data_IF_947582739631
#
_entry.id   IF_947582739631
#
_cell.length_a   1.000
_cell.length_b   1.000
_cell.length_c   1.000
_cell.angle_alpha   90.00
_cell.angle_beta   90.00
_cell.angle_gamma   90.00
#
_symmetry.space_group_name_H-M   'P 1'
#
loop_
_entity.id
_entity.type
_entity.pdbx_description
1 polymer ?
#
# COMPACT_ATOMS: atom_id res chain seq x y z
N UNK A 1 -18.29 -17.38 -36.54
CA UNK A 1 -17.01 -17.65 -36.10
C UNK A 1 -16.59 -16.07 -36.39
N UNK A 2 -16.50 -15.70 -35.33
CA UNK A 2 -15.83 -14.38 -34.60
C UNK A 2 -14.10 -14.65 -33.97
N UNK A 3 -13.24 -13.79 -34.59
CA UNK A 3 -11.71 -13.94 -34.15
C UNK A 3 -11.88 -13.89 -33.20
N UNK A 4 -10.51 -14.75 -32.21
CA UNK A 4 -10.00 -14.09 -30.71
C UNK A 4 -8.96 -13.61 -31.25
N UNK A 5 -8.76 -12.37 -31.14
CA UNK A 5 -7.60 -11.14 -30.54
C UNK A 5 -7.22 -11.62 -29.85
N UNK A 6 -5.89 -12.11 -29.55
CA UNK A 6 -5.35 -12.90 -28.27
C UNK A 6 -4.19 -11.67 -28.03
N UNK A 7 -4.19 -10.71 -27.00
CA UNK A 7 -3.64 -9.46 -26.84
C UNK A 7 -2.44 -10.25 -25.78
N UNK A 8 -1.31 -10.43 -26.56
CA UNK A 8 -0.16 -11.13 -25.55
C UNK A 8 0.35 -10.00 -25.04
N UNK A 9 0.43 -10.12 -23.45
CA UNK A 9 1.70 -9.14 -23.42
C UNK A 9 2.63 -10.22 -22.76
N UNK A 10 4.02 -9.15 -23.45
CA UNK A 10 5.08 -10.23 -23.70
C UNK A 10 5.31 -10.90 -22.30
N UNK A 11 5.31 -12.13 -22.14
CA UNK A 11 6.36 -13.12 -21.50
C UNK A 11 7.75 -13.12 -22.31
N UNK A 12 8.30 -12.32 -22.05
CA UNK A 12 9.61 -12.44 -21.95
C UNK A 12 10.52 -13.83 -21.22
N UNK A 13 10.50 -14.97 -21.40
CA UNK A 13 11.37 -15.86 -21.42
C UNK A 13 12.42 -15.77 -21.83
N UNK A 14 13.60 -15.61 -21.41
CA UNK A 14 14.93 -15.68 -21.93
C UNK A 14 15.94 -16.25 -20.51
N UNK A 15 15.52 -17.71 -20.63
CA UNK A 15 16.88 -18.41 -19.67
C UNK A 15 18.15 -18.77 -20.24
N UNK A 16 19.13 -18.32 -20.26
CA UNK A 16 20.41 -18.89 -19.59
C UNK A 16 21.11 -18.11 -18.95
N UNK A 17 22.26 -19.16 -17.89
CA UNK A 17 23.47 -19.26 -17.64
C UNK A 17 23.81 -18.37 -16.29
N UNK A 18 23.77 -18.69 -15.41
CA UNK A 18 24.60 -18.28 -14.34
C UNK A 18 26.12 -17.69 -14.73
N UNK A 19 26.00 -16.37 -15.05
CA UNK A 19 27.19 -15.41 -14.84
C UNK A 19 26.64 -14.01 -14.32
N UNK A 20 27.70 -13.60 -13.44
CA UNK A 20 27.46 -12.51 -12.91
C UNK A 20 27.29 -11.71 -14.21
N UNK A 21 26.44 -10.93 -14.64
CA UNK A 21 26.51 -10.20 -15.93
C UNK A 21 25.99 -8.86 -14.99
N UNK A 22 26.01 -7.56 -15.42
CA UNK A 22 25.66 -6.74 -14.98
C UNK A 22 24.32 -6.86 -16.21
N UNK A 23 23.31 -7.32 -15.84
CA UNK A 23 22.09 -7.02 -16.58
C UNK A 23 21.20 -6.14 -16.59
N UNK A 24 21.42 -5.74 -17.76
CA UNK A 24 20.67 -4.33 -18.11
C UNK A 24 18.91 -5.11 -17.72
N UNK A 25 18.31 -4.48 -17.33
CA UNK A 25 16.87 -5.02 -16.88
C UNK A 25 16.42 -4.30 -18.44
N UNK A 26 15.57 -4.91 -18.91
CA UNK A 26 14.34 -4.63 -19.97
C UNK A 26 13.62 -3.41 -19.54
N UNK A 27 13.98 -2.34 -20.74
CA UNK A 27 13.19 -1.12 -20.45
C UNK A 27 12.00 -1.19 -21.43
N UNK A 28 10.71 -0.25 -20.89
CA UNK A 28 9.57 -0.66 -21.45
C UNK A 28 9.57 1.67 -21.49
N UNK A 29 9.62 1.86 -22.43
CA UNK A 29 9.48 3.55 -22.61
C UNK A 29 8.04 3.91 -21.80
N UNK A 30 6.90 3.30 -21.97
CA UNK A 30 5.89 4.05 -21.61
C UNK A 30 4.76 2.73 -21.38
N UNK A 31 3.79 2.69 -20.41
CA UNK A 31 2.85 2.09 -20.68
C UNK A 31 1.71 2.75 -20.54
N UNK A 32 0.58 2.00 -21.67
CA UNK A 32 -0.59 3.01 -21.73
C UNK A 32 -1.44 1.90 -21.46
N UNK A 33 -2.19 2.34 -19.71
CA UNK A 33 -2.67 1.08 -19.09
C UNK A 33 -4.39 0.80 -19.87
N UNK A 34 -4.81 -0.10 -20.02
CA UNK A 34 -5.55 -0.73 -20.48
C UNK A 34 -7.04 -0.87 -19.92
N UNK A 35 -7.94 0.12 -20.90
CA UNK A 35 -9.36 0.11 -20.10
C UNK A 35 -9.60 -1.43 -19.96
N UNK A 36 -9.35 -2.38 -20.24
CA UNK A 36 -9.99 -3.60 -20.49
C UNK A 36 -9.53 -4.33 -19.53
N UNK A 37 -10.22 -5.18 -18.69
CA UNK A 37 -9.63 -6.22 -17.93
C UNK A 37 -8.99 -7.26 -18.38
N UNK A 38 -7.99 -7.60 -18.03
CA UNK A 38 -7.02 -8.58 -17.75
C UNK A 38 -6.88 -9.61 -16.87
N UNK A 39 -6.99 -10.85 -17.21
CA UNK A 39 -7.13 -12.02 -16.59
C UNK A 39 -5.64 -11.63 -15.11
N UNK A 40 -4.37 -11.40 -15.55
CA UNK A 40 -3.76 -11.17 -15.39
C UNK A 40 -2.79 -10.49 -15.73
N UNK A 41 -2.26 -8.85 -14.82
CA UNK A 41 -1.33 -7.94 -15.03
C UNK A 41 -0.05 -8.29 -14.46
N UNK A 42 1.40 -9.17 -15.15
CA UNK A 42 2.19 -9.34 -14.44
C UNK A 42 3.52 -8.43 -15.31
N UNK A 43 4.24 -7.98 -14.39
CA UNK A 43 5.81 -7.90 -14.63
C UNK A 43 6.48 -8.45 -13.67
N UNK A 44 8.03 -9.18 -14.10
CA UNK A 44 9.18 -9.34 -13.11
C UNK A 44 10.35 -8.39 -14.02
N UNK A 45 11.19 -8.08 -13.06
CA UNK A 45 12.91 -7.24 -13.34
C UNK A 45 12.35 -6.36 -14.88
N UNK A 46 11.77 -5.78 -14.67
CA UNK A 46 11.41 -4.78 -15.54
C UNK A 46 11.52 -2.97 -15.09
N UNK A 47 12.09 -2.15 -15.91
CA UNK A 47 11.85 -1.06 -16.11
C UNK A 47 10.82 0.13 -16.59
N UNK A 48 9.86 0.43 -15.79
CA UNK A 48 8.90 1.41 -16.85
C UNK A 48 9.72 3.03 -16.70
N UNK A 49 9.55 3.24 -18.00
CA UNK A 49 10.09 4.95 -17.85
C UNK A 49 8.92 5.94 -17.47
N UNK A 50 7.71 5.34 -17.92
CA UNK A 50 7.03 6.04 -17.63
C UNK A 50 5.47 5.89 -17.90
N UNK A 51 4.49 6.74 -16.96
CA UNK A 51 2.69 5.57 -17.14
C UNK A 51 2.40 6.93 -17.82
N UNK A 52 1.40 6.45 -18.73
CA UNK A 52 0.88 7.70 -19.62
C UNK A 52 -0.79 7.83 -18.26
N UNK A 53 -0.94 9.23 -18.10
CA UNK A 53 -1.63 9.74 -16.92
C UNK A 53 -3.04 9.89 -17.99
N UNK A 54 -4.43 9.30 -17.48
CA UNK A 54 -4.32 8.59 -16.08
C UNK A 54 -4.01 6.92 -16.49
N UNK A 55 -3.30 6.87 -15.65
CA UNK A 55 -3.26 5.08 -15.72
C UNK A 55 -3.75 4.23 -14.69
N UNK A 56 -5.03 3.59 -15.50
CA UNK A 56 -5.69 2.57 -14.58
C UNK A 56 -5.43 1.31 -15.18
N UNK A 57 -5.07 0.26 -13.91
CA UNK A 57 -4.99 -1.30 -13.90
C UNK A 57 -6.08 -1.55 -13.73
N UNK A 58 -7.05 -2.80 -14.69
CA UNK A 58 -7.99 -3.41 -14.47
C UNK A 58 -7.41 -5.13 -14.34
N UNK A 59 -7.73 -5.91 -13.35
CA UNK A 59 -7.11 -7.43 -13.48
C UNK A 59 -7.92 -8.08 -13.01
N UNK A 60 -7.68 -9.48 -12.75
CA UNK A 60 -7.99 -10.53 -11.58
C UNK A 60 -6.86 -10.77 -11.01
N UNK A 61 -5.53 -10.78 -11.17
CA UNK A 61 -4.38 -10.46 -10.79
C UNK A 61 -3.06 -8.95 -11.07
N UNK A 62 -3.03 -8.17 -10.14
CA UNK A 62 -1.78 -7.72 -10.55
C UNK A 62 -0.91 -8.04 -9.54
N UNK A 63 0.34 -8.41 -10.67
CA UNK A 63 1.91 -9.03 -9.75
C UNK A 63 2.61 -8.21 -10.42
N UNK A 64 3.18 -7.14 -9.27
CA UNK A 64 4.75 -6.35 -9.90
C UNK A 64 5.67 -7.34 -9.00
N UNK A 65 6.45 -7.52 -9.30
CA UNK A 65 8.16 -7.79 -8.88
C UNK A 65 9.06 -7.56 -9.32
N UNK A 66 10.08 -6.95 -8.70
CA UNK A 66 11.24 -6.78 -8.73
C UNK A 66 10.93 -4.94 -10.06
N UNK A 67 10.19 -4.75 -10.22
CA UNK A 67 9.76 -3.75 -11.19
C UNK A 67 9.94 -2.27 -11.01
N UNK A 68 10.83 -1.68 -11.61
CA UNK A 68 10.57 -0.10 -11.42
C UNK A 68 9.75 0.40 -12.15
N UNK A 69 9.49 1.39 -11.61
CA UNK A 69 8.17 2.56 -12.11
C UNK A 69 8.92 3.80 -12.27
N UNK A 70 8.94 5.02 -13.30
CA UNK A 70 8.87 5.79 -13.15
C UNK A 70 7.56 6.71 -12.99
N UNK A 71 7.26 7.80 -11.87
CA UNK A 71 5.69 8.44 -11.41
C UNK A 71 6.03 9.65 -11.70
N UNK A 72 6.71 10.20 -12.25
CA UNK A 72 6.49 12.11 -12.42
C UNK A 72 5.24 12.81 -12.46
N UNK A 73 4.58 13.18 -11.77
CA UNK A 73 2.69 13.97 -12.33
C UNK A 73 1.95 12.89 -12.71
N UNK A 74 2.13 12.03 -11.99
CA UNK A 74 1.23 10.60 -12.59
C UNK A 74 0.40 10.01 -11.45
N UNK A 75 -0.41 8.89 -11.52
CA UNK A 75 -1.33 8.51 -10.70
C UNK A 75 -1.40 6.94 -11.48
N UNK A 76 -1.03 6.32 -10.67
CA UNK A 76 -1.55 4.72 -10.90
C UNK A 76 -2.55 3.99 -10.28
N UNK A 77 -3.86 4.00 -10.31
CA UNK A 77 -4.78 3.01 -10.10
C UNK A 77 -4.55 1.82 -10.22
N UNK A 78 -4.87 1.13 -9.55
CA UNK A 78 -5.33 -0.67 -9.64
C UNK A 78 -6.79 -1.06 -8.66
N UNK A 79 -6.85 -1.88 -9.64
CA UNK A 79 -8.25 -2.47 -9.01
C UNK A 79 -8.07 -4.00 -9.86
N UNK A 80 -8.12 -4.76 -8.46
CA UNK A 80 -7.78 -6.23 -8.56
C UNK A 80 -8.63 -7.42 -7.68
N UNK A 81 -8.79 -8.65 -7.94
CA UNK A 81 -9.05 -9.48 -6.30
C UNK A 81 -7.97 -9.93 -5.62
N UNK A 82 -6.48 -9.71 -6.33
CA UNK A 82 -5.25 -9.93 -5.49
C UNK A 82 -4.22 -8.73 -6.27
N UNK A 83 -3.41 -8.03 -5.34
CA UNK A 83 -2.20 -6.64 -5.68
C UNK A 83 -0.85 -7.93 -4.92
N UNK A 84 -0.27 -8.40 -5.83
CA UNK A 84 1.29 -8.45 -4.99
C UNK A 84 2.49 -7.40 -5.52
N UNK A 85 2.62 -6.64 -4.70
CA UNK A 85 3.83 -5.35 -5.27
C UNK A 85 5.33 -6.19 -4.36
N UNK A 86 6.13 -6.53 -4.89
CA UNK A 86 7.18 -7.46 -4.26
C UNK A 86 8.68 -6.63 -4.78
N UNK A 87 9.28 -6.25 -3.69
CA UNK A 87 11.05 -6.08 -4.08
C UNK A 87 10.89 -4.56 -5.57
N UNK A 88 10.07 -4.28 -5.39
CA UNK A 88 9.62 -3.08 -6.44
C UNK A 88 9.79 -1.36 -6.57
N UNK A 89 10.19 -0.67 -7.40
CA UNK A 89 10.47 0.34 -6.75
C UNK A 89 10.00 1.71 -7.39
N UNK A 90 9.06 2.57 -6.85
CA UNK A 90 8.01 3.69 -7.50
C UNK A 90 9.21 4.78 -7.29
N UNK A 91 9.25 5.35 -7.94
CA UNK A 91 10.56 7.38 -8.50
C UNK A 91 9.58 8.20 -8.96
N UNK A 92 9.35 9.18 -8.75
CA UNK A 92 8.98 10.50 -8.62
C UNK A 92 8.24 11.33 -8.24
N UNK A 93 8.21 12.86 -8.56
CA UNK A 93 7.61 13.81 -7.92
C UNK A 93 6.37 13.58 -7.98
N UNK A 94 5.87 14.24 -7.54
CA UNK A 94 4.30 14.12 -7.04
C UNK A 94 3.65 13.52 -7.86
N UNK A 95 2.84 11.82 -7.07
CA UNK A 95 2.44 10.71 -7.77
C UNK A 95 1.53 10.82 -6.81
N UNK A 96 0.45 9.74 -7.33
CA UNK A 96 -0.25 8.85 -6.15
C UNK A 96 -0.44 7.42 -7.04
N UNK A 97 -0.66 6.45 -5.78
CA UNK A 97 -0.84 5.10 -6.24
C UNK A 97 -2.27 4.85 -5.45
N UNK A 98 -3.22 4.08 -5.99
CA UNK A 98 -4.58 3.98 -5.39
C UNK A 98 -4.97 2.71 -5.78
N UNK A 99 -5.10 1.56 -4.82
CA UNK A 99 -5.18 -0.13 -4.79
C UNK A 99 -6.92 -0.46 -4.46
N UNK A 100 -7.83 -1.01 -5.14
CA UNK A 100 -8.55 -1.36 -4.69
C UNK A 100 -8.20 -2.84 -4.79
N UNK A 101 -8.94 -3.52 -3.36
CA UNK A 101 -8.65 -5.23 -3.96
C UNK A 101 -9.06 -5.78 -2.71
N UNK A 102 -9.52 -7.56 -2.89
CA UNK A 102 -9.75 -8.11 -2.04
C UNK A 102 -8.58 -8.59 -0.82
N UNK A 103 -7.70 -8.93 -1.91
CA UNK A 103 -6.57 -9.10 -1.10
C UNK A 103 -5.38 -8.21 -1.72
N UNK A 104 -4.15 -7.57 -0.53
CA UNK A 104 -3.11 -6.43 -0.95
C UNK A 104 -1.72 -7.30 -0.38
N UNK A 105 -0.97 -7.44 -1.13
CA UNK A 105 0.62 -7.58 -0.45
C UNK A 105 1.39 -6.17 -1.11
N UNK A 106 2.06 -5.79 0.05
CA UNK A 106 3.22 -4.96 -0.72
C UNK A 106 4.39 -5.49 0.10
N UNK A 107 5.12 -6.35 -0.54
CA UNK A 107 6.54 -6.05 0.44
C UNK A 107 7.87 -6.01 -0.50
N UNK A 108 8.42 -5.48 0.63
CA UNK A 108 10.12 -5.23 0.29
C UNK A 108 9.99 -3.92 -0.79
N UNK A 109 9.16 -3.48 -0.79
CA UNK A 109 9.16 -2.14 -1.88
C UNK A 109 9.60 -0.60 -1.45
N UNK A 110 10.05 0.04 -2.47
CA UNK A 110 10.33 1.46 -2.24
C UNK A 110 9.59 2.29 -3.17
N UNK A 111 8.91 3.33 -2.56
CA UNK A 111 8.42 4.42 -2.62
C UNK A 111 9.02 5.97 -2.72
N UNK A 112 9.48 6.56 -3.32
CA UNK A 112 10.89 7.66 -3.41
C UNK A 112 10.07 9.25 -4.09
N UNK A 113 9.82 9.86 -3.71
CA UNK A 113 9.70 11.07 -4.53
C UNK A 113 8.95 12.51 -3.47
N UNK A 114 8.54 13.24 -4.02
CA UNK A 114 8.58 14.66 -2.86
C UNK A 114 7.10 14.72 -2.55
N UNK A 115 6.04 14.83 -3.13
CA UNK A 115 4.86 14.69 -2.57
C UNK A 115 4.24 13.09 -3.06
N UNK A 116 3.61 12.88 -1.81
CA UNK A 116 3.06 11.25 -2.28
C UNK A 116 1.62 11.00 -1.60
N UNK A 117 0.71 10.70 -2.86
CA UNK A 117 -0.48 9.78 -1.89
C UNK A 117 -0.48 8.49 -2.50
N UNK A 118 -1.34 7.66 -1.18
CA UNK A 118 -1.15 6.28 -1.12
C UNK A 118 -2.56 5.83 -0.18
N UNK A 119 -3.35 5.32 -1.35
CA UNK A 119 -4.68 5.26 -0.79
C UNK A 119 -5.06 3.95 -1.05
N UNK A 120 -4.96 2.88 -0.12
CA UNK A 120 -5.04 1.46 -0.14
C UNK A 120 -6.57 1.30 0.56
N UNK A 121 -7.30 0.19 -0.73
CA UNK A 121 -8.90 0.12 -0.20
C UNK A 121 -9.09 -1.79 -0.42
N UNK A 122 -9.11 -2.26 0.81
CA UNK A 122 -9.54 -3.72 0.56
C UNK A 122 -9.34 -4.90 1.88
N UNK A 123 -9.76 -5.83 1.95
CA UNK A 123 -10.54 -6.91 3.26
C UNK A 123 -9.45 -7.25 3.76
N UNK A 124 -8.03 -7.98 2.87
CA UNK A 124 -6.83 -8.20 3.77
C UNK A 124 -5.52 -7.54 3.19
N UNK A 125 -5.13 -6.76 4.03
CA UNK A 125 -4.06 -5.80 3.10
C UNK A 125 -2.98 -6.07 4.51
N UNK A 126 -1.49 -6.21 3.51
CA UNK A 126 -0.16 -7.24 4.66
C UNK A 126 0.51 -6.50 3.89
N UNK A 127 1.51 -5.13 4.52
CA UNK A 127 2.34 -4.33 4.06
C UNK A 127 3.98 -4.68 4.63
N UNK A 128 4.79 -5.43 4.47
CA UNK A 128 6.00 -5.31 5.18
C UNK A 128 7.02 -5.10 4.57
N UNK A 129 8.14 -4.49 5.13
CA UNK A 129 9.09 -4.12 4.77
C UNK A 129 9.50 -3.05 4.01
N UNK A 130 8.70 -2.77 3.98
CA UNK A 130 8.06 -1.21 2.14
C UNK A 130 9.11 0.16 3.26
N UNK A 131 10.01 1.03 1.89
CA UNK A 131 10.20 1.93 2.69
C UNK A 131 9.45 3.53 1.82
N UNK A 132 8.94 4.21 2.93
CA UNK A 132 8.03 5.03 1.79
C UNK A 132 8.67 6.46 2.62
N UNK A 133 9.28 7.24 0.87
CA UNK A 133 10.20 8.36 1.47
C UNK A 133 9.85 9.37 0.62
N UNK A 134 9.43 10.65 1.32
CA UNK A 134 8.86 11.87 0.90
C UNK A 134 8.03 13.01 1.83
N UNK A 135 9.23 14.63 1.05
CA UNK A 135 8.79 15.31 2.04
C UNK A 135 7.23 15.77 2.49
N UNK A 136 6.00 15.12 1.48
CA UNK A 136 4.59 15.74 1.47
C UNK A 136 3.86 14.30 1.73
N UNK A 137 3.52 13.64 2.84
CA UNK A 137 2.97 12.30 2.34
C UNK A 137 2.14 11.87 2.78
N UNK A 138 0.54 11.60 2.16
CA UNK A 138 -0.54 11.28 2.66
C UNK A 138 -0.48 9.69 2.59
N UNK A 139 -0.89 8.96 3.66
CA UNK A 139 -0.89 7.91 3.81
C UNK A 139 -1.98 7.13 4.25
N UNK A 140 -2.60 6.63 3.44
CA UNK A 140 -4.75 5.84 3.54
C UNK A 140 -4.48 4.38 3.61
N UNK A 141 -4.97 3.50 4.92
CA UNK A 141 -5.60 2.07 4.08
C UNK A 141 -6.31 2.02 4.90
N UNK A 142 -7.29 1.35 4.16
CA UNK A 142 -8.74 1.39 4.79
C UNK A 142 -8.63 -0.42 4.47
N UNK A 143 -10.14 -0.77 5.28
CA UNK A 143 -9.89 -2.51 5.11
C UNK A 143 -10.89 -3.16 6.60
N UNK A 144 -11.22 -4.05 6.48
CA UNK A 144 -11.37 -5.16 7.47
C UNK A 144 -10.40 -5.19 8.49
N UNK A 145 -9.30 -6.21 7.45
CA UNK A 145 -8.20 -6.52 8.26
C UNK A 145 -6.81 -5.75 7.58
N UNK A 146 -5.90 -5.47 8.43
CA UNK A 146 -4.48 -4.83 7.97
C UNK A 146 -3.50 -5.09 8.61
N UNK A 147 -2.40 -5.48 8.39
CA UNK A 147 -0.84 -5.89 8.95
C UNK A 147 0.43 -5.21 8.49
N UNK A 148 0.85 -4.03 9.21
CA UNK A 148 2.23 -3.17 8.99
C UNK A 148 3.13 -3.83 9.69
N UNK A 149 3.97 -4.42 9.18
CA UNK A 149 5.65 -4.73 9.58
C UNK A 149 6.76 -4.13 8.96
N UNK A 150 7.52 -3.92 10.37
CA UNK A 150 8.79 -3.15 9.88
C UNK A 150 8.91 -2.57 8.21
N UNK A 151 8.14 -1.54 8.31
CA UNK A 151 7.98 -0.33 6.95
C UNK A 151 8.28 1.12 7.90
N UNK A 152 9.03 1.56 6.66
CA UNK A 152 10.16 2.67 6.87
C UNK A 152 9.31 3.88 6.52
N UNK A 153 9.08 5.14 7.34
CA UNK A 153 8.70 5.93 6.29
C UNK A 153 9.82 7.48 6.84
N UNK A 154 9.88 8.15 5.41
CA UNK A 154 10.96 9.41 6.06
C UNK A 154 10.39 10.09 4.87
N UNK A 155 10.66 11.41 6.16
CA UNK A 155 10.09 12.71 5.07
C UNK A 155 9.66 13.25 6.18
N UNK A 156 9.28 14.71 5.73
CA UNK A 156 8.84 16.21 6.85
C UNK A 156 7.65 15.71 7.38
N UNK A 157 6.53 16.06 6.58
CA UNK A 157 4.90 15.87 7.01
C UNK A 157 4.10 14.99 6.62
N UNK A 158 3.99 13.73 7.29
CA UNK A 158 3.18 12.13 7.35
C UNK A 158 1.85 12.48 7.78
N UNK A 159 1.28 12.51 7.03
CA UNK A 159 -0.15 12.15 7.17
C UNK A 159 -0.45 10.68 7.08
N UNK A 160 -1.15 10.11 8.21
CA UNK A 160 -1.35 8.71 8.48
C UNK A 160 -3.02 8.10 8.85
N UNK A 161 -3.42 7.77 8.06
CA UNK A 161 -4.80 7.25 8.50
C UNK A 161 -5.31 5.65 7.64
N UNK A 162 -5.48 5.13 9.22
CA UNK A 162 -5.34 3.68 9.24
C UNK A 162 -7.51 3.65 9.80
N UNK A 163 -7.82 2.56 8.70
CA UNK A 163 -9.66 2.85 9.01
C UNK A 163 -10.33 1.75 8.86
N UNK A 164 -10.53 0.93 9.76
CA UNK A 164 -11.65 -0.08 9.66
C UNK A 164 -12.64 -0.06 8.94
N UNK A 165 -13.54 -0.82 8.21
CA UNK A 165 -14.10 -0.36 7.30
C UNK A 165 -14.86 -1.96 6.55
N UNK A 166 -16.43 -1.57 6.89
CA UNK A 166 -17.20 -3.10 6.29
C UNK A 166 -16.32 -3.39 5.06
N UNK A 167 -16.82 -4.51 4.25
CA UNK A 167 -17.38 -5.04 2.90
C UNK A 167 -18.33 -3.97 1.86
N UNK A 168 -19.25 -3.20 2.75
CA UNK A 168 -20.28 -2.36 2.07
C UNK A 168 -19.71 -1.32 2.08
N UNK A 169 -18.94 -0.48 3.03
CA UNK A 169 -18.10 0.56 2.66
C UNK A 169 -17.07 0.48 2.03
N UNK A 170 -16.66 -0.76 1.67
CA UNK A 170 -15.48 -0.65 0.98
C UNK A 170 -16.08 -0.55 -0.49
N UNK A 171 -16.81 -1.49 -0.78
CA UNK A 171 -17.89 -1.72 -2.03
C UNK A 171 -17.87 0.64 -2.90
N UNK A 172 -18.75 0.62 -1.21
CA UNK A 172 -19.30 2.26 -1.93
C UNK A 172 -18.44 3.40 -1.56
N UNK A 173 -17.33 3.53 -1.10
CA UNK A 173 -16.14 4.24 -1.32
C UNK A 173 -15.79 4.78 -2.72
N UNK A 174 -15.96 3.86 -3.83
CA UNK A 174 -15.93 4.56 -5.25
C UNK A 174 -17.06 4.03 -5.78
N UNK A 175 -18.63 4.57 -5.79
CA UNK A 175 -19.58 4.10 -6.59
C UNK A 175 -19.45 4.04 -8.26
N UNK A 176 -18.65 4.65 -8.56
CA UNK A 176 -17.80 4.67 -9.85
C UNK A 176 -17.85 3.50 -10.60
N UNK A 177 -17.17 2.87 -9.72
CA UNK A 177 -16.57 1.34 -10.05
C UNK A 177 -17.05 0.25 -9.62
N UNK A 178 -18.39 0.41 -9.27
CA UNK A 178 -19.15 -0.54 -9.16
C UNK A 178 -19.30 -1.54 -10.49
N UNK A 179 -19.28 -1.29 -11.74
CA UNK A 179 -19.86 -2.25 -12.60
C UNK A 179 -18.13 -3.00 -13.11
N UNK A 180 -17.26 -2.10 -12.59
CA UNK A 180 -15.94 -2.64 -12.37
C UNK A 180 -15.72 -4.05 -11.36
N UNK A 181 -15.97 -3.57 -9.97
CA UNK A 181 -16.29 -4.52 -9.00
C UNK A 181 -17.01 -6.05 -9.41
N UNK A 182 -18.15 -5.94 -9.98
CA UNK A 182 -18.93 -6.94 -10.65
C UNK A 182 -18.43 -7.49 -11.45
N UNK A 183 -17.86 -7.32 -12.26
CA UNK A 183 -17.33 -7.78 -13.36
C UNK A 183 -15.50 -8.87 -12.81
N UNK A 184 -14.96 -7.99 -11.88
CA UNK A 184 -13.94 -8.67 -11.13
C UNK A 184 -14.28 -9.99 -10.41
N UNK A 185 -15.71 -10.24 -9.86
CA UNK A 185 -16.50 -10.49 -8.42
C UNK A 185 -15.36 -10.39 -7.25
N UNK A 186 -15.19 -8.99 -7.45
CA UNK A 186 -14.79 -8.79 -6.02
C UNK A 186 -15.67 -8.42 -4.69
N UNK A 187 -15.40 -9.90 -4.16
CA UNK A 187 -15.91 -10.43 -2.53
C UNK A 187 -15.22 -9.99 -1.44
N UNK A 188 -15.54 -8.37 -1.35
CA UNK A 188 -14.79 -7.91 0.00
C UNK A 188 -15.32 -8.36 1.39
N UNK A 189 -16.13 -10.14 1.59
CA UNK A 189 -16.36 -10.74 2.72
C UNK A 189 -15.41 -11.71 2.74
N UNK A 190 -14.55 -12.33 1.38
CA UNK A 190 -14.37 -12.88 1.69
C UNK A 190 -12.19 -12.86 2.73
N UNK A 191 -12.15 -12.98 3.68
CA UNK A 191 -11.04 -13.14 4.43
C UNK A 191 -9.79 -14.64 3.60
N UNK A 192 -8.64 -13.96 3.74
CA UNK A 192 -7.52 -14.90 3.42
C UNK A 192 -7.53 -15.78 4.39
N UNK A 193 -7.49 -17.18 4.49
CA UNK A 193 -7.29 -18.20 5.60
C UNK A 193 -6.32 -18.04 6.70
N UNK A 194 -5.40 -17.20 5.99
CA UNK A 194 -4.34 -16.88 7.20
C UNK A 194 -3.84 -15.87 8.05
N UNK A 195 -5.55 -14.83 7.78
CA UNK A 195 -5.99 -13.71 8.48
C UNK A 195 -6.89 -13.40 9.38
N UNK A 196 -7.36 -14.64 9.35
CA UNK A 196 -8.30 -15.25 10.43
C UNK A 196 -7.78 -15.14 11.66
N UNK A 197 -6.88 -16.09 11.93
CA UNK A 197 -5.35 -16.05 13.45
C UNK A 197 -5.38 -14.82 13.65
N UNK A 198 -5.61 -13.67 13.53
CA UNK A 198 -5.56 -12.18 14.33
C UNK A 198 -6.72 -12.29 15.12
N UNK A 199 -6.54 -11.81 16.37
CA UNK A 199 -7.64 -11.41 17.21
C UNK A 199 -7.92 -9.96 16.74
N UNK A 200 -7.16 -9.26 16.55
CA UNK A 200 -6.97 -7.72 15.77
C UNK A 200 -7.10 -7.48 14.59
N UNK A 201 -7.97 -6.00 13.98
CA UNK A 201 -8.45 -5.93 12.87
C UNK A 201 -7.07 -5.12 12.20
N UNK A 202 -6.46 -4.27 12.85
CA UNK A 202 -5.27 -3.55 12.74
C UNK A 202 -4.34 -3.93 13.92
N UNK A 203 -2.83 -4.38 12.72
CA UNK A 203 -2.14 -4.38 13.92
C UNK A 203 -0.63 -3.83 13.21
N UNK A 204 -0.26 -3.01 13.72
CA UNK A 204 1.15 -2.57 13.35
C UNK A 204 2.53 -2.60 14.72
N UNK A 205 3.58 -3.68 13.99
CA UNK A 205 4.69 -3.57 14.39
C UNK A 205 6.17 -3.62 14.01
N UNK A 206 7.04 -2.70 14.87
CA UNK A 206 8.46 -2.78 14.00
C UNK A 206 8.67 -1.85 13.23
N UNK A 207 7.37 -0.96 13.15
CA UNK A 207 7.62 0.40 11.88
C UNK A 207 8.35 1.83 12.54
N UNK A 208 9.30 2.07 11.54
CA UNK A 208 9.82 3.18 11.93
C UNK A 208 9.25 4.82 11.11
N UNK A 209 9.24 5.53 11.73
CA UNK A 209 8.64 6.78 11.45
C UNK A 209 9.64 8.16 11.68
N UNK A 210 10.22 8.34 10.64
CA UNK A 210 11.15 9.06 11.15
C UNK A 210 10.72 10.69 10.01
N UNK A 211 10.47 11.45 10.57
CA UNK A 211 9.79 12.51 9.77
C UNK A 211 9.57 13.62 10.99
N UNK A 212 9.49 14.90 10.63
CA UNK A 212 9.50 16.54 11.18
C UNK A 212 8.41 16.69 11.92
N UNK A 213 6.91 16.03 11.34
CA UNK A 213 5.96 16.82 11.23
C UNK A 213 5.06 15.13 10.76
N UNK A 214 3.94 14.68 12.47
CA UNK A 214 3.62 13.37 12.21
C UNK A 214 2.09 13.32 12.28
N UNK A 215 1.55 13.05 11.81
CA UNK A 215 -0.20 12.76 12.04
C UNK A 215 -0.65 11.29 12.12
N UNK A 216 -1.14 11.21 13.08
CA UNK A 216 -1.20 9.52 12.74
C UNK A 216 -2.72 9.56 13.46
N UNK A 217 -4.11 8.49 12.50
CA UNK A 217 -5.01 8.04 12.90
C UNK A 217 -5.23 6.52 12.46
N UNK A 218 -5.72 6.19 13.71
CA UNK A 218 -6.35 5.11 13.71
C UNK A 218 -7.62 4.46 14.28
N UNK A 219 -7.94 4.05 12.98
CA UNK A 219 -9.69 3.48 13.74
C UNK A 219 -9.77 1.97 13.50
N UNK A 220 -10.02 1.20 14.69
CA UNK A 220 -10.70 0.15 14.30
C UNK A 220 -11.07 -0.53 15.85
N UNK A 221 -12.68 -1.73 15.60
CA UNK A 221 -12.64 -1.99 17.01
C UNK A 221 -11.23 -2.57 17.75
N UNK A 222 -10.64 -3.44 17.26
CA UNK A 222 -9.77 -4.15 17.72
C UNK A 222 -8.14 -3.59 17.49
N UNK A 223 -7.26 -2.62 18.13
CA UNK A 223 -6.10 -2.03 17.36
C UNK A 223 -5.12 -2.80 18.27
N UNK A 224 -3.94 -3.27 17.89
CA UNK A 224 -2.54 -3.33 18.48
C UNK A 224 -1.18 -3.10 18.02
N UNK A 225 -1.27 -2.09 18.59
CA UNK A 225 0.34 -1.44 18.36
C UNK A 225 1.75 -1.60 19.31
N UNK A 226 2.74 -2.34 18.26
CA UNK A 226 3.88 -2.68 19.27
C UNK A 226 5.09 -2.39 18.76
N UNK A 227 6.30 -2.23 19.82
CA UNK A 227 7.16 -1.41 19.13
C UNK A 227 7.71 -0.52 18.01
N UNK A 228 6.30 -0.03 18.02
CA UNK A 228 7.00 1.03 16.69
C UNK A 228 7.62 2.24 16.98
N UNK A 229 8.31 2.92 15.98
CA UNK A 229 9.32 4.45 16.43
C UNK A 229 8.79 5.36 16.26
N UNK A 230 8.51 6.69 16.80
CA UNK A 230 8.45 7.81 16.02
C UNK A 230 9.50 8.87 16.52
N UNK A 231 10.32 9.49 15.33
CA UNK A 231 11.14 10.22 15.63
C UNK A 231 10.56 11.63 14.72
N UNK A 232 11.01 12.79 15.75
CA UNK A 232 10.72 13.90 14.96
C UNK A 232 9.32 14.41 15.76
N UNK A 233 9.12 16.22 15.35
CA UNK A 233 8.52 17.10 16.48
C UNK A 233 7.52 17.93 15.30
N UNK A 234 6.32 18.36 15.49
CA UNK A 234 5.26 17.79 16.15
C UNK A 234 4.75 16.24 15.82
N UNK A 235 4.04 15.78 16.71
CA UNK A 235 3.74 14.26 16.86
C UNK A 235 2.05 14.19 17.80
N UNK A 236 1.21 13.89 16.78
CA UNK A 236 0.15 13.84 17.01
C UNK A 236 -0.49 12.59 16.91
N UNK A 237 -1.35 11.18 17.71
CA UNK A 237 -1.84 9.88 17.55
C UNK A 237 -2.46 9.89 18.31
N UNK A 238 -3.70 9.37 17.31
CA UNK A 238 -5.29 9.26 17.94
C UNK A 238 -5.81 7.92 17.59
N UNK A 239 -5.61 6.94 18.36
CA UNK A 239 -6.60 5.62 18.31
C UNK A 239 -7.84 5.43 18.58
N UNK A 240 -8.71 4.85 18.08
CA UNK A 240 -9.81 4.86 18.62
C UNK A 240 -10.75 3.38 17.82
N UNK A 241 -11.09 2.69 19.11
CA UNK A 241 -11.23 1.35 19.13
C UNK A 241 -11.76 1.02 20.14
N UNK A 242 -12.65 -0.60 20.22
CA UNK A 242 -12.77 -1.00 21.36
C UNK A 242 -12.11 -2.16 22.09
N UNK A 243 -11.01 -2.64 21.92
CA UNK A 243 -10.25 -2.69 22.04
C UNK A 243 -8.47 -2.02 21.79
N UNK A 244 -7.92 -1.51 22.34
CA UNK A 244 -6.77 -1.08 21.64
C UNK A 244 -5.61 -1.31 23.22
N UNK A 245 -5.01 -1.99 21.79
CA UNK A 245 -3.30 -2.36 22.85
C UNK A 245 -2.15 -1.65 22.07
N UNK A 246 -1.38 -0.59 23.05
CA UNK A 246 -0.27 0.40 22.13
C UNK A 246 1.14 -0.48 23.54
N UNK A 247 1.80 -0.74 22.79
CA UNK A 247 2.70 -1.69 24.09
C UNK A 247 4.56 -1.29 23.73
N UNK A 248 5.33 -0.70 24.09
CA UNK A 248 6.66 -0.22 23.68
C UNK A 248 6.74 0.73 22.38
N UNK A 249 5.84 0.78 22.69
CA UNK A 249 6.00 2.30 21.44
C UNK A 249 6.78 3.56 21.49
N UNK A 250 7.68 4.19 20.98
CA UNK A 250 8.76 5.16 21.21
C UNK A 250 8.25 6.53 20.57
N UNK A 251 8.25 7.61 21.24
CA UNK A 251 8.13 8.88 21.23
C UNK A 251 9.40 9.62 21.77
N UNK A 252 10.18 9.96 20.84
CA UNK A 252 11.00 11.00 21.56
C UNK A 252 10.39 12.14 21.30
N UNK A 253 10.45 12.97 22.60
CA UNK A 253 9.88 14.00 22.73
C UNK A 253 8.46 14.61 23.30
N UNK A 254 8.09 15.50 22.85
CA UNK A 254 6.33 15.75 23.42
C UNK A 254 5.44 15.00 22.31
N UNK A 255 4.84 14.79 22.87
CA UNK A 255 3.37 13.79 21.69
C UNK A 255 2.51 14.54 22.33
N UNK A 256 1.48 14.46 20.91
CA UNK A 256 -0.38 14.18 21.97
C UNK A 256 -0.82 12.94 21.76
N UNK A 257 -0.77 11.63 22.46
CA UNK A 257 -0.99 10.37 22.31
C UNK A 257 -2.35 9.85 22.63
N UNK A 258 -3.23 9.92 22.30
CA UNK A 258 -4.41 9.82 22.89
C UNK A 258 -5.48 8.32 22.52
N UNK A 259 -5.81 7.82 23.41
CA UNK A 259 -6.97 6.55 22.71
C UNK A 259 -8.12 7.09 23.42
N UNK A 260 -8.68 7.08 22.44
CA UNK A 260 -10.58 7.18 22.59
C UNK A 260 -10.80 8.78 23.21
N UNK A 261 -9.49 9.39 22.81
CA UNK A 261 -10.18 10.90 23.02
C UNK A 261 -9.23 11.31 24.58
N UNK A 262 -8.65 10.04 25.29
CA UNK A 262 -8.18 10.38 26.76
C UNK A 262 -6.65 9.97 25.78
N UNK A 263 -5.81 11.07 27.30
CA UNK A 263 -4.51 11.38 26.79
C UNK A 263 -3.48 10.41 27.23
N UNK A 264 -2.67 9.59 26.74
CA UNK A 264 -1.89 8.67 27.14
C UNK A 264 -0.41 9.04 27.94
N UNK A 265 -0.29 8.48 28.92
CA UNK A 265 1.32 8.77 29.52
C UNK A 265 2.09 8.02 28.85
N UNK A 266 2.63 8.49 27.37
CA UNK A 266 3.79 8.02 26.99
C UNK A 266 5.18 7.64 28.05
N UNK A 267 5.95 6.89 28.37
CA UNK A 267 7.14 7.02 28.75
C UNK A 267 8.26 7.52 27.96
N UNK A 268 8.01 9.22 28.29
CA UNK A 268 8.75 9.78 27.95
C UNK A 268 10.17 9.41 28.03
N UNK A 269 10.89 9.26 26.77
CA UNK A 269 12.28 9.23 26.82
C UNK A 269 12.99 9.89 27.63
N UNK A 270 14.18 9.10 28.24
CA UNK A 270 15.37 9.47 29.18
C UNK A 270 16.26 10.48 27.81
#
# INVERSE_FOLDING_TARGET
MFGKLLVVVLALCIGISMVEARRNRPHLRSIECTKEILPVFESEYILIESLKTPCMMKATTVNLTDTIIFMNDTSLHIIAHRVILGNSQFYGNNFSISIVADSVLLDGNRFNGNHQNFDILGSSVVIARNTFGGDDSNYKVKGLYFFEEHNMFVGENQNHIRKEVTSEQIRNEHPEELPTYKTLDLNFVKMDSNTFAFEFNLIRSHNLYDGSSQTHLLRAAKIKETLNMYNGLPQTHEAFGTNVVSDLNMYPGPVTHRINGVDQKDWGAI
#
